data_IF_655527128688
#
_entry.id   IF_655527128688
#
_cell.length_a   1.000
_cell.length_b   1.000
_cell.length_c   1.000
_cell.angle_alpha   90.00
_cell.angle_beta   90.00
_cell.angle_gamma   90.00
#
_symmetry.space_group_name_H-M   'P 1'
#
loop_
_entity.id
_entity.type
_entity.pdbx_description
1 polymer ?
#
# COMPACT_ATOMS: atom_id res chain seq x y z
N UNK A 1 -10.85 0.95 -6.40
CA UNK A 1 -9.46 0.48 -5.74
C UNK A 1 -10.21 1.33 -3.71
N UNK A 2 -9.54 2.89 -3.85
CA UNK A 2 -9.62 3.62 -3.16
C UNK A 2 -11.31 3.71 -2.03
N UNK A 3 -12.30 3.68 -2.97
CA UNK A 3 -14.02 4.01 -2.78
C UNK A 3 -13.85 2.71 -2.20
N UNK A 4 -13.79 1.12 -2.58
CA UNK A 4 -13.86 0.01 -1.47
C UNK A 4 -12.82 -0.46 -0.35
N UNK A 5 -11.82 0.59 -0.50
CA UNK A 5 -11.17 0.19 0.48
C UNK A 5 -11.89 1.15 2.43
N UNK A 6 -12.59 2.23 1.62
CA UNK A 6 -13.60 3.17 2.64
C UNK A 6 -14.28 2.94 3.45
N UNK A 7 -14.89 1.74 1.81
CA UNK A 7 -16.02 0.93 2.38
C UNK A 7 -15.75 -0.67 3.38
N UNK A 8 -14.44 -0.55 3.64
CA UNK A 8 -14.14 -1.82 4.56
C UNK A 8 -13.83 -3.28 3.86
N UNK A 9 -14.73 -3.07 2.45
CA UNK A 9 -14.81 -4.01 1.92
C UNK A 9 -13.06 -5.05 1.07
N UNK A 10 -13.02 -5.97 2.20
CA UNK A 10 -11.96 -6.09 1.24
C UNK A 10 -11.79 -7.69 0.17
N UNK A 11 -13.28 -7.85 0.38
CA UNK A 11 -13.48 -9.54 -0.72
C UNK A 11 -13.34 -8.66 -2.35
N UNK A 12 -13.88 -7.46 -2.07
CA UNK A 12 -13.83 -6.60 -3.49
C UNK A 12 -12.22 -5.98 -4.16
N UNK A 13 -11.15 -5.76 -2.76
CA UNK A 13 -10.39 -5.22 -2.88
C UNK A 13 -9.36 -6.43 -3.19
N UNK A 14 -9.50 -7.57 -3.24
CA UNK A 14 -9.15 -8.64 -3.89
C UNK A 14 -9.38 -9.16 -4.80
N UNK A 15 -10.66 -9.08 -5.63
CA UNK A 15 -10.80 -8.96 -7.09
C UNK A 15 -9.93 -7.85 -7.76
N UNK A 16 -10.26 -6.73 -7.37
CA UNK A 16 -8.61 -5.64 -7.99
C UNK A 16 -7.67 -6.86 -8.38
N UNK A 17 -7.09 -6.87 -6.88
CA UNK A 17 -5.53 -7.29 -7.23
C UNK A 17 -5.31 -8.50 -8.15
N UNK A 18 -6.84 -9.41 -8.29
CA UNK A 18 -6.17 -10.47 -9.38
C UNK A 18 -6.21 -9.90 -10.75
N UNK A 19 -6.51 -8.81 -10.77
CA UNK A 19 -6.49 -8.35 -12.40
C UNK A 19 -5.06 -6.94 -12.05
N UNK A 20 -5.04 -6.85 -11.16
CA UNK A 20 -3.45 -5.87 -11.07
C UNK A 20 -2.48 -6.84 -11.39
N UNK A 21 -2.61 -8.05 -10.77
CA UNK A 21 -0.41 -8.41 -11.06
C UNK A 21 -0.47 -8.49 -12.24
N UNK A 22 -1.52 -8.60 -13.65
CA UNK A 22 -1.44 -8.66 -15.44
C UNK A 22 -0.87 -7.51 -15.55
N UNK A 23 -1.35 -6.21 -14.92
CA UNK A 23 -1.15 -4.87 -15.16
C UNK A 23 0.66 -4.65 -14.56
N UNK A 24 1.04 -5.34 -13.87
CA UNK A 24 2.46 -5.08 -12.88
C UNK A 24 3.24 -5.91 -14.08
N UNK A 25 3.01 -7.10 -14.22
CA UNK A 25 3.96 -7.75 -15.49
C UNK A 25 3.90 -7.25 -16.47
N UNK A 26 2.78 -6.61 -17.16
CA UNK A 26 3.16 -5.83 -18.70
C UNK A 26 3.86 -4.65 -18.13
N UNK A 27 4.00 -3.90 -17.33
CA UNK A 27 4.29 -2.64 -17.26
C UNK A 27 6.05 -3.29 -16.73
N UNK A 28 6.54 -1.98 -16.51
CA UNK A 28 8.53 -2.39 -16.03
C UNK A 28 8.61 -2.67 -14.59
N UNK A 29 7.07 -2.96 -13.54
CA UNK A 29 7.22 -3.34 -12.10
C UNK A 29 6.90 -4.66 -12.36
N UNK A 30 7.33 -5.75 -12.23
CA UNK A 30 7.37 -7.28 -12.79
C UNK A 30 7.79 -7.70 -11.45
N UNK A 31 8.42 -7.57 -10.52
CA UNK A 31 8.59 -7.50 -8.73
C UNK A 31 7.62 -7.54 -8.43
N UNK A 32 6.48 -6.57 -8.46
CA UNK A 32 5.25 -6.32 -7.68
C UNK A 32 4.53 -7.71 -8.43
N UNK A 33 4.38 -7.47 -9.61
CA UNK A 33 3.62 -9.37 -10.31
C UNK A 33 3.76 -10.40 -9.92
N UNK A 34 5.64 -10.17 -9.63
CA UNK A 34 5.73 -11.61 -9.07
C UNK A 34 5.19 -11.67 -7.81
N UNK A 35 5.28 -10.91 -6.86
CA UNK A 35 4.59 -10.81 -5.14
C UNK A 35 3.20 -11.05 -5.09
N UNK A 36 2.83 -10.01 -6.11
CA UNK A 36 1.10 -11.13 -6.31
C UNK A 36 0.82 -11.87 -6.69
N UNK A 37 1.56 -12.17 -7.30
CA UNK A 37 1.35 -13.86 -8.07
C UNK A 37 1.74 -15.06 -6.83
N UNK A 38 3.02 -14.98 -6.00
CA UNK A 38 2.97 -15.52 -5.09
C UNK A 38 1.67 -15.35 -4.14
N UNK A 39 1.20 -14.45 -3.64
CA UNK A 39 0.42 -13.83 -2.41
C UNK A 39 -1.25 -15.17 -3.33
N UNK A 40 -1.03 -14.92 -4.56
CA UNK A 40 -2.53 -15.65 -5.03
C UNK A 40 -2.20 -16.77 -4.77
N UNK A 41 -1.19 -17.43 -5.30
CA UNK A 41 -0.69 -18.82 -5.11
C UNK A 41 -0.62 -19.37 -3.02
N UNK A 42 -0.40 -18.76 -2.73
CA UNK A 42 -0.75 -18.73 -1.03
C UNK A 42 -2.20 -18.96 -0.28
N UNK A 43 -2.87 -17.78 -1.03
CA UNK A 43 -4.75 -17.81 -0.84
C UNK A 43 -5.13 -18.85 -1.85
N UNK A 44 -4.76 -18.86 -2.66
CA UNK A 44 -5.34 -20.58 -3.06
C UNK A 44 -4.96 -21.62 -2.73
N UNK A 45 -3.50 -21.96 -2.67
CA UNK A 45 -3.05 -23.51 -2.24
C UNK A 45 -2.73 -23.61 -1.23
N UNK A 46 -2.08 -22.87 -0.67
CA UNK A 46 -1.18 -23.09 0.91
C UNK A 46 -1.59 -22.90 2.39
N UNK A 47 -2.66 -21.58 2.59
CA UNK A 47 -3.46 -20.70 3.37
C UNK A 47 -4.08 -21.69 4.19
N UNK A 48 -4.63 -22.31 5.08
CA UNK A 48 -5.52 -23.03 5.83
C UNK A 48 -6.65 -21.73 5.88
N UNK A 49 -7.78 -22.47 5.85
CA UNK A 49 -8.95 -20.95 5.88
C UNK A 49 -8.96 -20.11 6.99
N UNK A 50 -8.09 -20.57 8.41
CA UNK A 50 -8.09 -19.63 9.58
C UNK A 50 -7.49 -18.84 8.81
N UNK A 51 -6.10 -18.87 8.55
CA UNK A 51 -4.82 -17.84 8.45
C UNK A 51 -5.36 -17.39 7.04
N UNK A 52 -6.50 -17.64 6.45
CA UNK A 52 -6.82 -16.74 4.89
C UNK A 52 -7.40 -15.34 5.82
N UNK A 53 -8.42 -16.26 6.71
CA UNK A 53 -9.72 -14.94 7.60
C UNK A 53 -8.71 -14.35 8.40
N UNK A 54 -7.35 -14.35 9.18
CA UNK A 54 -6.66 -13.64 9.92
C UNK A 54 -6.11 -12.56 8.93
N UNK A 55 -6.08 -13.13 7.79
CA UNK A 55 -5.15 -11.90 6.82
C UNK A 55 -6.05 -11.04 6.45
N UNK A 56 -7.04 -11.54 5.59
CA UNK A 56 -8.65 -10.71 5.11
C UNK A 56 -8.88 -9.57 6.25
N UNK A 57 -8.77 -9.71 7.93
CA UNK A 57 -9.59 -9.08 8.77
C UNK A 57 -8.00 -8.12 9.51
N UNK A 58 -7.24 -8.40 8.92
CA UNK A 58 -6.21 -7.05 9.34
C UNK A 58 -5.67 -6.60 8.07
N UNK A 59 -5.91 -6.37 6.73
CA UNK A 59 -5.34 -6.27 6.28
C UNK A 59 -6.18 -4.14 5.99
N UNK A 60 -7.26 -4.42 6.51
CA UNK A 60 -7.98 -2.63 6.55
C UNK A 60 -8.70 -2.68 7.85
N UNK A 61 -8.37 -1.38 8.42
CA UNK A 61 -8.84 -1.27 9.90
C UNK A 61 -9.47 0.19 9.50
N UNK A 62 -10.45 0.54 10.78
CA UNK A 62 -11.12 1.28 10.87
C UNK A 62 -11.29 2.19 12.60
N UNK A 63 -9.79 2.76 12.69
CA UNK A 63 -9.79 3.39 14.57
C UNK A 63 -10.87 4.40 15.32
N UNK A 64 -11.66 4.84 13.91
CA UNK A 64 -12.96 5.43 14.49
C UNK A 64 -13.75 4.96 14.41
N UNK A 65 -13.83 3.90 14.16
CA UNK A 65 -15.46 3.27 14.01
C UNK A 65 -16.49 3.85 13.41
N UNK A 66 -16.07 5.03 12.45
CA UNK A 66 -17.35 5.44 11.56
C UNK A 66 -17.29 5.22 9.91
N UNK A 67 -18.71 4.65 10.03
CA UNK A 67 -19.00 4.37 8.20
C UNK A 67 -17.52 4.83 7.07
N UNK A 68 -17.35 4.30 6.46
CA UNK A 68 -16.53 5.33 5.02
C UNK A 68 -15.23 5.91 5.90
N UNK A 69 -14.47 5.27 6.91
CA UNK A 69 -13.46 5.73 7.02
C UNK A 69 -12.81 4.54 7.87
N UNK A 70 -12.39 3.13 7.16
CA UNK A 70 -12.00 2.39 6.48
C UNK A 70 -10.30 3.23 5.76
N UNK A 71 -9.31 1.73 6.18
CA UNK A 71 -8.15 2.50 5.43
C UNK A 71 -7.30 0.99 5.84
N UNK A 72 -5.94 1.04 4.69
CA UNK A 72 -4.99 0.13 4.91
C UNK A 72 -4.37 0.21 6.35
N UNK A 73 -4.69 -0.76 6.64
CA UNK A 73 -3.69 -1.39 8.04
C UNK A 73 -2.02 -1.11 8.11
N UNK A 74 -1.21 -1.64 6.99
CA UNK A 74 -0.18 -1.16 6.56
C UNK A 74 0.10 0.51 6.85
N UNK A 75 -0.93 1.25 5.70
CA UNK A 75 -0.79 2.50 6.14
C UNK A 75 -0.74 2.92 7.49
N UNK A 76 -1.63 2.99 8.73
CA UNK A 76 -1.94 3.04 9.51
C UNK A 76 -0.36 2.69 10.78
N UNK A 77 0.19 1.83 10.16
CA UNK A 77 1.65 1.16 10.72
C UNK A 77 2.48 2.12 10.06
N UNK A 78 2.81 2.39 9.12
CA UNK A 78 3.63 3.22 8.49
C UNK A 78 3.61 5.08 9.52
N UNK A 79 2.59 5.09 9.59
CA UNK A 79 2.18 6.58 10.31
C UNK A 79 2.28 6.47 11.43
N UNK A 80 2.52 5.04 12.39
CA UNK A 80 2.87 5.00 13.73
C UNK A 80 4.52 4.80 13.68
N UNK A 81 5.19 4.26 12.53
CA UNK A 81 6.32 4.21 12.58
C UNK A 81 7.42 5.76 12.26
N UNK A 82 6.28 6.59 11.74
CA UNK A 82 6.60 7.67 11.71
C UNK A 82 6.64 8.74 13.00
N UNK A 83 5.32 8.58 13.95
CA UNK A 83 5.52 9.49 14.95
C UNK A 83 6.71 8.55 15.76
N UNK A 84 7.20 7.46 15.72
CA UNK A 84 7.99 7.15 16.97
C UNK A 84 8.84 7.69 16.45
N UNK A 85 9.47 7.69 15.23
CA UNK A 85 10.29 8.48 14.77
C UNK A 85 10.95 9.72 15.42
N UNK A 86 9.44 10.44 15.32
CA UNK A 86 9.88 11.50 14.95
C UNK A 86 9.64 12.09 16.84
N UNK A 87 8.76 11.48 17.20
CA UNK A 87 8.91 11.43 19.15
C UNK A 87 9.77 11.24 20.18
N UNK A 88 11.15 10.19 19.33
CA UNK A 88 11.71 9.41 19.88
C UNK A 88 13.18 9.33 18.90
N UNK A 89 13.32 10.75 18.30
CA UNK A 89 14.76 11.05 17.87
C UNK A 89 15.70 11.05 18.56
N UNK A 90 15.84 10.75 20.19
CA UNK A 90 17.06 10.81 20.72
C UNK A 90 18.15 9.59 20.39
N UNK A 91 19.63 10.72 20.04
CA UNK A 91 20.41 9.77 19.78
C UNK A 91 21.36 8.94 20.71
N UNK A 92 21.07 8.90 22.03
CA UNK A 92 21.20 8.03 22.93
C UNK A 92 20.15 6.96 23.47
N UNK A 93 18.91 6.69 22.71
CA UNK A 93 17.86 6.54 23.33
C UNK A 93 17.90 4.91 22.42
N UNK A 94 18.64 3.56 23.22
CA UNK A 94 18.76 2.05 21.91
C UNK A 94 17.22 2.08 21.92
N UNK A 95 17.47 1.91 20.52
CA UNK A 95 15.78 1.43 19.60
C UNK A 95 15.50 0.11 20.28
N UNK A 96 16.07 -0.41 20.43
CA UNK A 96 15.99 -2.21 20.95
C UNK A 96 15.66 -1.82 22.83
N UNK A 97 15.19 -0.57 23.11
CA UNK A 97 14.66 -0.38 24.64
C UNK A 97 13.57 -1.03 24.94
N UNK A 98 13.03 -1.78 26.06
CA UNK A 98 11.82 -2.18 26.39
C UNK A 98 11.00 -1.12 26.69
N UNK A 99 11.27 -0.22 27.39
CA UNK A 99 10.89 0.94 27.64
C UNK A 99 9.97 1.47 26.06
N UNK A 100 10.54 1.47 25.03
CA UNK A 100 10.13 2.02 23.33
C UNK A 100 9.25 0.63 22.72
N UNK A 101 9.65 -0.42 23.09
CA UNK A 101 8.62 -1.73 23.00
C UNK A 101 7.36 -1.81 23.65
N UNK A 102 7.10 -1.38 25.09
CA UNK A 102 6.60 -1.76 26.09
C UNK A 102 5.44 -0.46 26.45
N UNK A 103 6.14 0.65 26.44
CA UNK A 103 5.33 1.74 26.62
C UNK A 103 5.27 3.04 25.78
N UNK A 104 5.90 3.40 25.03
CA UNK A 104 5.72 4.03 23.60
C UNK A 104 4.87 3.43 22.61
N UNK A 105 5.43 2.27 21.95
CA UNK A 105 4.78 1.85 21.02
C UNK A 105 3.76 1.22 21.01
N UNK A 106 3.17 0.93 22.15
CA UNK A 106 1.86 0.11 22.50
C UNK A 106 0.75 1.58 22.85
N UNK A 107 1.09 2.80 22.95
CA UNK A 107 0.65 4.15 23.26
C UNK A 107 0.32 5.37 22.41
N UNK A 108 1.58 4.62 21.10
CA UNK A 108 1.92 6.14 20.39
C UNK A 108 0.59 6.98 19.81
N UNK A 109 -0.57 5.88 19.35
CA UNK A 109 -1.71 6.81 18.76
C UNK A 109 -2.30 7.42 20.10
N UNK A 110 -2.32 7.31 21.32
CA UNK A 110 -3.07 8.04 22.58
C UNK A 110 -1.85 9.45 22.31
N UNK A 111 -0.68 9.10 22.29
CA UNK A 111 -0.09 10.17 22.79
C UNK A 111 0.05 11.20 21.27
N UNK A 112 0.11 10.96 20.56
CA UNK A 112 -0.09 11.53 18.92
C UNK A 112 -1.40 12.12 19.66
N UNK A 113 -2.84 12.07 19.76
CA UNK A 113 -3.90 12.61 20.26
C UNK A 113 -3.44 13.30 21.26
N UNK A 114 -2.82 13.10 22.71
CA UNK A 114 -2.74 14.12 23.22
C UNK A 114 -1.63 15.09 23.14
N UNK A 115 -0.71 15.26 22.24
CA UNK A 115 -0.22 16.18 21.43
C UNK A 115 -1.27 17.04 21.11
N UNK A 116 -1.95 16.58 20.09
CA UNK A 116 -2.88 17.42 19.54
C UNK A 116 -3.59 18.13 20.35
N UNK A 117 -4.07 17.25 21.60
CA UNK A 117 -5.00 18.18 22.72
C UNK A 117 -4.33 18.92 23.42
N UNK A 118 -3.20 19.05 23.62
CA UNK A 118 -2.62 20.00 24.12
C UNK A 118 -2.22 21.18 23.67
N UNK A 119 -1.91 21.27 22.47
CA UNK A 119 -2.02 22.33 21.44
C UNK A 119 -2.77 23.26 21.50
N UNK A 120 -4.23 22.58 21.31
CA UNK A 120 -5.49 22.90 21.70
C UNK A 120 -5.89 23.70 22.86
N UNK A 121 -5.71 22.95 23.77
CA UNK A 121 -5.95 23.54 24.93
C UNK A 121 -5.51 24.74 25.49
N UNK A 122 -3.91 24.74 25.28
CA UNK A 122 -3.59 26.31 25.47
C UNK A 122 -3.33 27.13 24.57
N UNK A 123 -4.55 27.11 23.35
CA UNK A 123 -4.67 27.84 22.20
C UNK A 123 -3.82 28.41 21.50
N UNK A 124 -2.45 27.04 21.46
CA UNK A 124 -1.87 27.21 20.52
C UNK A 124 -1.99 27.33 19.39
N UNK A 125 -2.08 27.71 18.34
CA UNK A 125 -2.71 27.56 16.85
C UNK A 125 -1.00 26.65 16.59
N UNK A 126 -1.24 25.69 15.87
CA UNK A 126 -0.16 24.65 15.04
C UNK A 126 -0.01 25.92 14.09
N UNK A 127 1.73 26.18 13.83
CA UNK A 127 2.16 26.56 12.99
C UNK A 127 1.58 25.66 11.91
N UNK A 128 1.17 26.28 10.54
CA UNK A 128 0.19 25.67 9.55
C UNK A 128 1.34 25.11 9.05
N UNK A 129 1.29 23.73 9.04
CA UNK A 129 2.65 23.17 8.29
C UNK A 129 1.63 23.02 6.50
N UNK A 130 0.67 23.47 6.36
CA UNK A 130 -0.24 23.90 5.39
C UNK A 130 0.23 24.68 4.34
N UNK A 131 0.87 24.79 3.17
CA UNK A 131 1.39 25.67 2.77
C UNK A 131 -0.04 26.35 2.12
N UNK A 132 0.13 27.77 2.30
CA UNK A 132 -0.86 28.69 1.46
C UNK A 132 -1.37 27.82 0.02
N UNK A 133 -2.68 27.83 -0.07
CA UNK A 133 -3.27 27.07 -0.91
C UNK A 133 -2.92 27.36 -2.27
N UNK A 134 -1.80 27.58 -2.97
CA UNK A 134 -1.53 28.15 -4.38
C UNK A 134 -3.25 28.74 -5.00
N UNK A 135 -2.89 29.57 -4.93
CA UNK A 135 -3.88 30.35 -6.02
C UNK A 135 -3.66 30.05 -7.61
N UNK A 136 -4.30 28.56 -7.55
CA UNK A 136 -4.46 27.79 -8.64
C UNK A 136 -5.28 28.21 -10.04
N UNK A 137 -6.19 29.31 -9.37
CA UNK A 137 -6.92 30.09 -10.72
C UNK A 137 -6.35 30.76 -11.83
N UNK A 138 -4.70 31.33 -11.24
CA UNK A 138 -3.86 31.88 -12.28
C UNK A 138 -3.70 30.84 -13.23
N UNK A 139 -2.92 30.13 -12.47
CA UNK A 139 -2.03 28.50 -13.52
C UNK A 139 -3.51 27.31 -14.05
N UNK A 140 -4.72 27.54 -13.67
CA UNK A 140 -5.93 26.59 -14.53
C UNK A 140 -6.34 27.48 -15.85
N UNK A 141 -6.74 29.01 -15.24
CA UNK A 141 -6.86 30.36 -16.24
C UNK A 141 -5.39 30.22 -17.73
N UNK A 142 -4.54 30.09 -17.05
CA UNK A 142 -3.33 29.47 -17.93
C UNK A 142 -2.80 28.52 -18.61
N UNK A 143 -3.23 27.35 -17.94
CA UNK A 143 -3.60 26.31 -18.78
C UNK A 143 -4.84 25.91 -19.60
N UNK A 144 -5.79 26.95 -19.71
CA UNK A 144 -7.19 26.57 -20.34
C UNK A 144 -6.78 27.36 -21.67
N UNK A 145 -6.47 28.69 -21.42
CA UNK A 145 -5.84 29.61 -22.76
C UNK A 145 -4.76 28.67 -23.32
N UNK A 146 -3.86 27.84 -22.83
CA UNK A 146 -2.88 27.36 -23.30
C UNK A 146 -4.20 25.89 -24.29
N UNK A 147 -4.66 25.47 -23.53
CA UNK A 147 -5.61 24.31 -23.95
C UNK A 147 -6.70 24.75 -25.04
N UNK A 148 -7.25 25.94 -25.38
CA UNK A 148 -7.57 26.40 -26.00
C UNK A 148 -6.80 27.23 -27.24
N UNK A 149 -5.97 27.53 -26.97
CA UNK A 149 -5.16 28.06 -28.25
C UNK A 149 -4.53 26.62 -28.74
N UNK A 150 -4.40 25.54 -27.95
CA UNK A 150 -3.63 24.50 -28.94
C UNK A 150 -4.59 23.43 -29.38
N UNK A 151 -6.19 23.81 -29.12
CA UNK A 151 -7.22 23.62 -29.34
C UNK A 151 -7.27 21.87 -28.92
N UNK A 152 -6.64 21.50 -27.82
CA UNK A 152 -6.66 20.09 -27.34
C UNK A 152 -7.66 19.28 -26.92
N UNK A 153 -9.07 20.02 -26.60
CA UNK A 153 -10.30 19.35 -26.50
C UNK A 153 -11.47 18.98 -27.91
N UNK A 154 -10.61 20.05 -28.73
CA UNK A 154 -11.03 19.70 -30.36
C UNK A 154 -11.03 18.12 -31.36
N UNK A 155 -11.85 17.75 -31.40
CA UNK A 155 -11.53 16.20 -31.73
C UNK A 155 -10.98 16.60 -33.31
N UNK A 156 -9.92 16.59 -33.52
CA UNK A 156 -9.53 17.01 -35.12
C UNK A 156 -9.15 15.65 -35.65
N UNK A 157 -10.27 14.75 -36.86
CA UNK A 157 -10.17 13.90 -37.43
C UNK A 157 -8.73 13.41 -37.92
N UNK A 158 -7.58 14.08 -37.70
CA UNK A 158 -6.40 13.98 -38.59
C UNK A 158 -5.32 13.77 -37.54
N UNK A 159 -5.74 14.07 -36.25
CA UNK A 159 -4.64 13.97 -34.91
C UNK A 159 -4.28 12.20 -35.05
N UNK A 160 -3.60 12.04 -35.52
CA UNK A 160 -2.65 10.90 -35.22
C UNK A 160 -1.75 11.07 -33.46
N UNK A 161 -2.16 10.59 -32.62
CA UNK A 161 -1.02 10.40 -31.24
C UNK A 161 -0.15 9.77 -31.97
N UNK A 162 1.10 9.76 -31.95
CA UNK A 162 2.29 9.38 -32.38
C UNK A 162 2.36 8.07 -30.70
N UNK A 163 2.10 8.69 -29.63
CA UNK A 163 1.83 7.34 -28.49
C UNK A 163 1.08 6.79 -28.88
N UNK A 164 0.82 5.96 -29.02
CA UNK A 164 -0.01 4.62 -28.47
C UNK A 164 0.10 4.19 -27.19
N UNK A 165 -1.06 4.26 -26.30
CA UNK A 165 -1.05 3.87 -24.88
C UNK A 165 -0.71 2.23 -25.03
N UNK A 166 0.32 2.05 -24.37
CA UNK A 166 0.51 0.24 -24.26
C UNK A 166 -0.63 -0.47 -23.64
N UNK A 167 -0.96 -1.71 -24.24
CA UNK A 167 -2.30 -2.37 -23.56
C UNK A 167 -1.09 -3.26 -22.43
N UNK A 168 -1.25 -3.04 -21.29
CA UNK A 168 -0.34 -4.00 -19.93
C UNK A 168 -0.97 -5.16 -19.88
N UNK A 169 -2.55 -4.77 -19.93
CA UNK A 169 -2.75 -6.24 -19.48
C UNK A 169 -2.60 -7.03 -20.53
N UNK A 170 -2.94 -7.03 -21.63
CA UNK A 170 -2.58 -8.20 -22.48
C UNK A 170 -1.16 -8.80 -22.63
N UNK A 171 0.12 -6.94 -22.93
CA UNK A 171 1.43 -7.41 -22.41
C UNK A 171 1.80 -8.31 -21.53
N UNK A 172 0.73 -8.10 -20.05
CA UNK A 172 0.99 -9.07 -18.77
C UNK A 172 0.76 -10.47 -18.96
N UNK A 173 0.10 -10.30 -19.77
CA UNK A 173 -0.20 -11.80 -19.87
C UNK A 173 -0.02 -12.80 -20.95
N UNK A 174 0.93 -11.92 -22.24
CA UNK A 174 1.28 -13.02 -23.52
C UNK A 174 2.24 -13.15 -22.13
N UNK A 175 3.08 -12.18 -21.48
CA UNK A 175 4.68 -12.53 -20.94
C UNK A 175 4.80 -13.32 -19.85
N UNK A 176 3.81 -13.42 -18.84
CA UNK A 176 3.36 -15.07 -18.01
C UNK A 176 3.08 -16.17 -18.90
N UNK A 177 2.39 -16.23 -20.36
CA UNK A 177 2.44 -17.09 -20.95
C UNK A 177 3.37 -17.51 -22.01
N UNK A 178 4.11 -16.61 -21.97
CA UNK A 178 5.35 -16.89 -23.27
C UNK A 178 6.93 -17.48 -22.07
N UNK A 179 6.35 -18.26 -20.94
CA UNK A 179 7.59 -19.16 -20.31
C UNK A 179 7.77 -18.18 -19.15
N UNK A 180 7.30 -17.02 -18.47
CA UNK A 180 7.73 -16.52 -17.37
C UNK A 180 7.13 -17.17 -15.92
N UNK A 181 5.89 -17.58 -16.53
CA UNK A 181 4.96 -18.34 -14.96
C UNK A 181 5.81 -19.87 -14.76
N UNK A 182 6.40 -20.34 -16.28
CA UNK A 182 6.97 -21.52 -15.89
C UNK A 182 8.55 -21.26 -15.00
N UNK A 183 8.80 -20.41 -15.50
CA UNK A 183 10.34 -20.00 -14.50
C UNK A 183 9.90 -19.36 -12.84
N UNK A 184 9.08 -18.99 -12.63
CA UNK A 184 7.95 -18.42 -11.66
C UNK A 184 7.93 -19.98 -10.39
N UNK A 185 7.08 -20.81 -11.16
CA UNK A 185 6.85 -22.48 -10.53
C UNK A 185 8.24 -22.89 -10.39
N UNK A 186 8.83 -22.68 -11.19
CA UNK A 186 10.89 -23.62 -11.15
C UNK A 186 11.09 -22.79 -9.77
N UNK A 187 11.33 -21.89 -9.38
CA UNK A 187 11.78 -21.15 -8.55
C UNK A 187 10.87 -21.41 -7.36
N UNK A 188 9.94 -21.60 -7.00
CA UNK A 188 8.72 -21.49 -6.06
C UNK A 188 9.02 -23.31 -5.38
N UNK A 189 9.22 -24.34 -6.23
CA UNK A 189 9.88 -25.65 -5.71
C UNK A 189 11.04 -25.55 -5.97
N UNK A 190 11.82 -25.10 -5.78
CA UNK A 190 13.32 -24.54 -5.30
C UNK A 190 13.46 -24.28 -4.21
N UNK A 191 12.58 -23.22 -3.77
CA UNK A 191 12.59 -22.57 -2.20
C UNK A 191 11.86 -23.47 -1.20
N UNK A 192 10.42 -24.38 -1.48
CA UNK A 192 10.06 -25.11 -0.63
C UNK A 192 11.11 -26.46 -0.76
N UNK A 193 11.83 -26.35 -1.03
CA UNK A 193 12.74 -28.07 -0.64
C UNK A 193 14.06 -27.43 0.25
N UNK A 194 14.43 -25.56 0.27
CA UNK A 194 14.87 -25.80 1.14
C UNK A 194 14.45 -25.27 2.68
N UNK A 195 13.46 -25.38 2.58
CA UNK A 195 12.89 -25.79 3.84
C UNK A 195 12.35 -26.78 4.72
N UNK A 196 13.23 -27.15 4.73
CA UNK A 196 13.06 -28.79 5.82
C UNK A 196 13.12 -28.14 7.37
N UNK A 197 11.91 -29.29 8.62
CA UNK A 197 11.57 -28.45 9.39
C UNK A 197 13.07 -28.97 10.25
N UNK A 198 13.62 -28.17 11.56
CA UNK A 198 14.32 -28.59 12.57
C UNK A 198 13.36 -29.60 13.02
N UNK A 199 14.32 -30.55 13.51
CA UNK A 199 13.72 -31.86 14.22
C UNK A 199 13.38 -31.04 16.01
N UNK A 200 12.46 -31.88 16.35
CA UNK A 200 12.32 -31.57 17.44
C UNK A 200 13.36 -32.06 18.91
N UNK A 201 13.77 -31.08 19.41
CA UNK A 201 14.41 -30.85 20.77
C UNK A 201 13.91 -31.91 21.76
N UNK A 202 15.12 -33.25 21.78
CA UNK A 202 14.04 -34.31 22.65
C UNK A 202 15.00 -33.44 24.02
N UNK A 203 13.02 -33.36 24.84
CA UNK A 203 13.15 -32.97 26.33
C UNK A 203 13.80 -34.06 26.84
N UNK A 204 14.58 -34.30 26.85
CA UNK A 204 15.11 -35.20 28.46
C UNK A 204 15.65 -34.47 28.97
N UNK A 205 14.50 -34.35 30.32
CA UNK A 205 14.75 -33.77 31.71
C UNK A 205 13.25 -33.76 32.72
#
# INVERSE_FOLDING_TARGET
MCHTIAHGDIGQVMEIIKILHFYFWGSSSTNYGNKLLELACNFLYEFPNSLQLALLNNWLVNPTGMLGHWHELDLLQEHHNLLIKTLFNDRNADFDSSFLQEVITLNIHGFSQLRKFMFTFFDFTPASGKHADPDLDADINTLGACHQSEDIFTFHTMCTQSFVASDFFTMGLNKLASGQLDKFKTCMMQNSNSVQPEEPEDTTE
#
